data_IF_633907324035
#
_entry.id   IF_633907324035
#
_cell.length_a   1.000
_cell.length_b   1.000
_cell.length_c   1.000
_cell.angle_alpha   90.00
_cell.angle_beta   90.00
_cell.angle_gamma   90.00
#
_symmetry.space_group_name_H-M   'P 1'
#
loop_
_entity.id
_entity.type
_entity.pdbx_description
1 polymer ?
#
# COMPACT_ATOMS: atom_id res chain seq x y z
N UNK A 1 -25.03 8.79 -20.29
CA UNK A 1 -24.60 10.52 -19.70
C UNK A 1 -24.03 10.92 -20.97
N UNK A 2 -25.08 12.55 -21.85
CA UNK A 2 -24.04 13.19 -22.36
C UNK A 2 -23.45 14.22 -21.28
N UNK A 3 -22.24 15.04 -22.01
CA UNK A 3 -21.73 16.25 -21.36
C UNK A 3 -22.23 16.72 -21.37
N UNK A 4 -23.07 18.03 -20.62
CA UNK A 4 -24.19 18.96 -20.81
C UNK A 4 -23.14 20.66 -20.41
N UNK A 5 -21.45 20.70 -20.76
CA UNK A 5 -20.62 21.74 -21.10
C UNK A 5 -19.49 21.37 -21.41
N UNK A 6 -18.83 22.36 -21.45
CA UNK A 6 -17.13 22.29 -21.92
C UNK A 6 -16.43 21.72 -20.47
N UNK A 7 -17.08 20.56 -19.52
CA UNK A 7 -16.57 19.80 -18.97
C UNK A 7 -14.87 18.93 -19.07
N UNK A 8 -14.21 19.27 -18.24
CA UNK A 8 -13.38 18.05 -18.66
C UNK A 8 -13.30 16.41 -19.08
N UNK A 9 -12.79 16.48 -20.11
CA UNK A 9 -13.16 14.71 -20.40
C UNK A 9 -12.67 13.56 -19.57
N UNK A 10 -13.48 13.13 -18.79
CA UNK A 10 -12.37 11.89 -18.10
C UNK A 10 -12.78 10.89 -18.40
N UNK A 11 -11.77 10.24 -18.43
CA UNK A 11 -11.29 8.63 -18.59
C UNK A 11 -11.33 7.67 -17.74
N UNK A 12 -12.54 7.69 -17.02
CA UNK A 12 -12.51 6.08 -15.85
C UNK A 12 -12.41 5.07 -16.31
N UNK A 13 -11.29 4.56 -16.25
CA UNK A 13 -11.20 2.92 -15.80
C UNK A 13 -11.50 2.07 -15.37
N UNK A 14 -13.24 2.56 -15.13
CA UNK A 14 -14.36 1.34 -15.13
C UNK A 14 -14.85 0.52 -15.76
N UNK A 15 -14.29 0.36 -16.61
CA UNK A 15 -14.95 -0.14 -17.95
C UNK A 15 -14.49 -1.70 -18.13
N UNK A 16 -14.33 -2.46 -16.71
CA UNK A 16 -13.73 -4.11 -16.54
C UNK A 16 -15.26 -3.98 -14.91
N UNK A 17 -15.12 -5.60 -14.93
CA UNK A 17 -15.56 -5.72 -13.44
C UNK A 17 -14.78 -5.39 -12.27
N UNK A 18 -15.39 -4.25 -12.02
CA UNK A 18 -14.13 -3.60 -10.50
C UNK A 18 -14.70 -3.60 -9.44
N UNK A 19 -16.71 -3.88 -9.35
CA UNK A 19 -17.48 -3.75 -8.33
C UNK A 19 -16.97 -5.10 -7.42
N UNK A 20 -16.32 -6.29 -8.15
CA UNK A 20 -15.86 -7.31 -7.91
C UNK A 20 -14.74 -7.22 -7.34
N UNK A 21 -13.75 -6.48 -7.54
CA UNK A 21 -12.63 -6.04 -7.10
C UNK A 21 -12.21 -5.01 -6.14
N UNK A 22 -13.17 -4.38 -5.42
CA UNK A 22 -13.10 -3.33 -4.31
C UNK A 22 -12.70 -4.29 -2.81
N UNK A 23 -11.64 -3.96 -2.94
CA UNK A 23 -11.11 -4.12 -1.18
C UNK A 23 -11.11 -3.26 -0.27
N UNK A 24 -11.87 -3.73 0.39
CA UNK A 24 -12.15 -2.82 1.52
C UNK A 24 -11.16 -3.21 2.47
N UNK A 25 -10.47 -2.19 3.31
CA UNK A 25 -10.01 -2.05 4.44
C UNK A 25 -9.96 -1.87 6.13
N UNK A 26 -11.63 -2.42 6.16
CA UNK A 26 -12.27 -2.77 7.86
C UNK A 26 -11.47 -3.43 8.07
N UNK A 27 -10.61 -4.32 7.91
CA UNK A 27 -9.89 -5.29 8.48
C UNK A 27 -8.72 -4.75 9.16
N UNK A 28 -8.19 -3.53 8.67
CA UNK A 28 -6.85 -2.57 9.16
C UNK A 28 -6.88 -2.87 10.73
N UNK A 29 -7.52 -2.47 11.55
CA UNK A 29 -7.28 -2.44 13.13
C UNK A 29 -7.22 -4.38 13.45
N UNK A 30 -7.79 -5.05 12.97
CA UNK A 30 -7.38 -6.19 13.17
C UNK A 30 -6.17 -6.89 12.65
N UNK A 31 -5.92 -6.50 11.27
CA UNK A 31 -4.89 -6.77 11.25
C UNK A 31 -3.36 -6.27 11.53
N UNK A 32 -3.32 -4.68 12.50
CA UNK A 32 -2.88 -4.25 13.29
C UNK A 32 -2.32 -4.74 14.88
N UNK A 33 -3.76 -5.43 15.43
CA UNK A 33 -3.27 -6.42 16.39
C UNK A 33 -2.87 -7.81 16.18
N UNK A 34 -3.07 -8.24 15.45
CA UNK A 34 -2.41 -9.60 14.69
C UNK A 34 -0.74 -9.74 14.57
N UNK A 35 -0.38 -8.36 13.73
CA UNK A 35 0.91 -7.57 13.60
C UNK A 35 1.53 -7.74 14.87
N UNK A 36 0.84 -7.25 16.00
CA UNK A 36 1.29 -6.43 17.16
C UNK A 36 1.70 -7.91 18.37
N UNK A 37 0.60 -9.03 18.04
CA UNK A 37 0.42 -10.21 18.91
C UNK A 37 1.48 -11.40 17.86
N UNK A 38 1.73 -11.01 16.94
CA UNK A 38 2.07 -12.64 16.08
C UNK A 38 3.58 -11.77 15.81
N UNK A 39 4.55 -10.66 16.42
CA UNK A 39 5.62 -10.36 16.46
C UNK A 39 6.11 -11.36 17.78
N UNK A 40 7.30 -12.09 17.85
CA UNK A 40 7.12 -13.67 18.74
C UNK A 40 7.49 -12.20 19.64
N UNK A 41 6.90 -12.64 21.43
CA UNK A 41 7.62 -12.58 22.54
C UNK A 41 9.01 -12.73 22.92
N UNK A 42 9.69 -13.28 22.09
CA UNK A 42 11.08 -12.94 21.67
C UNK A 42 11.36 -11.49 21.96
N UNK A 43 12.44 -11.96 23.40
CA UNK A 43 13.08 -10.82 24.06
C UNK A 43 13.61 -10.04 23.31
N UNK A 44 13.94 -8.58 23.30
CA UNK A 44 15.11 -7.71 22.99
C UNK A 44 15.54 -7.70 21.76
N UNK A 45 14.56 -6.10 20.73
CA UNK A 45 15.82 -5.95 19.92
C UNK A 45 17.17 -6.12 20.45
N UNK A 46 18.05 -6.55 19.94
CA UNK A 46 18.99 -6.77 19.84
C UNK A 46 19.25 -4.96 19.67
N UNK A 47 19.64 -4.01 20.20
CA UNK A 47 19.44 -2.80 20.15
C UNK A 47 20.70 -2.82 18.95
N UNK A 48 19.88 -2.39 17.49
CA UNK A 48 20.83 -2.48 16.70
C UNK A 48 20.48 -3.87 15.82
N UNK A 49 18.95 -3.96 14.95
CA UNK A 49 19.94 -3.46 13.65
C UNK A 49 20.49 -4.64 13.13
N UNK A 50 19.93 -5.48 11.99
CA UNK A 50 20.52 -6.34 11.61
C UNK A 50 21.95 -5.39 10.69
N UNK A 51 22.86 -6.06 10.77
CA UNK A 51 24.36 -5.55 10.06
C UNK A 51 24.61 -5.56 8.62
N UNK A 52 23.45 -5.46 8.26
CA UNK A 52 22.84 -4.61 7.02
C UNK A 52 23.63 -3.16 7.06
N UNK A 53 24.14 -2.74 5.53
CA UNK A 53 24.98 -1.70 5.90
C UNK A 53 23.91 -0.82 4.97
N UNK A 54 23.92 0.74 5.75
CA UNK A 54 23.18 1.62 4.56
C UNK A 54 23.64 2.15 3.73
N UNK A 55 23.27 1.37 2.54
CA UNK A 55 23.58 1.46 1.07
C UNK A 55 23.11 2.82 0.66
N UNK A 56 23.29 3.78 -0.37
CA UNK A 56 22.82 5.07 -0.87
C UNK A 56 21.57 4.36 -2.08
N UNK A 57 20.73 4.72 -1.66
CA UNK A 57 19.52 4.54 -2.98
C UNK A 57 19.37 5.15 -4.01
N UNK A 58 20.25 4.13 -5.03
CA UNK A 58 20.30 4.34 -6.21
C UNK A 58 19.00 4.94 -7.34
N UNK A 59 19.28 6.18 -7.82
CA UNK A 59 18.68 6.79 -8.56
C UNK A 59 18.42 5.87 -9.51
N UNK A 60 16.83 5.40 -10.02
CA UNK A 60 16.54 4.61 -10.81
C UNK A 60 16.95 5.96 -12.28
N UNK A 61 17.62 5.47 -13.23
CA UNK A 61 17.90 6.18 -14.71
C UNK A 61 16.70 5.61 -15.26
N UNK A 62 15.96 6.99 -15.52
CA UNK A 62 14.67 6.74 -16.07
C UNK A 62 15.33 6.87 -18.07
N UNK A 63 14.74 5.23 -18.60
CA UNK A 63 14.85 5.45 -19.86
C UNK A 63 13.30 5.66 -20.26
#
# INVERSE_FOLDING_TARGET
MAPSQNGMRLKPHFHKDWQRRVATWFNQPARKIRRRWRAPSASRWTRGGGTSPRSRCRPKCSG
#
